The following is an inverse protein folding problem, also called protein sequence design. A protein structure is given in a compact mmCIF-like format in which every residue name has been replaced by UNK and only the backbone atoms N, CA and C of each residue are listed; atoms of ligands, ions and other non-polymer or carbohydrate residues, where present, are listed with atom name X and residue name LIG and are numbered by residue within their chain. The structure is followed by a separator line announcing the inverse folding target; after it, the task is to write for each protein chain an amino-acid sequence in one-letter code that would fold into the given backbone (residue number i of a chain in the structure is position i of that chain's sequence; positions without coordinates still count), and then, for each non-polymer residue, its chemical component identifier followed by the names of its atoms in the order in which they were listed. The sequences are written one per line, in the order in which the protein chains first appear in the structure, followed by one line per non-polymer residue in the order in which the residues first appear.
data_IF_241588320689
#
_entry.id   IF_241588320689
#
_cell.length_a   1.000
_cell.length_b   1.000
_cell.length_c   1.000
_cell.angle_alpha   90.00
_cell.angle_beta   90.00
_cell.angle_gamma   90.00
#
_symmetry.space_group_name_H-M   'P 1'
#
loop_
_entity.id
_entity.type
_entity.pdbx_description
1 polymer ?
#
# COMPACT_ATOMS: atom_id res chain seq x y z
N UNK A 1 19.30 -3.27 3.43
CA UNK A 1 18.15 -3.05 2.85
C UNK A 1 16.97 -3.20 4.17
N UNK A 2 15.84 -2.21 3.51
CA UNK A 2 14.55 -2.51 4.49
C UNK A 2 13.54 -2.94 3.78
N UNK A 3 12.78 -3.86 4.23
CA UNK A 3 12.08 -4.27 3.38
C UNK A 3 10.35 -3.62 4.23
N UNK A 4 9.60 -3.02 3.29
CA UNK A 4 8.40 -2.27 4.25
C UNK A 4 6.79 -3.22 3.48
N UNK A 5 6.34 -3.58 4.81
CA UNK A 5 5.24 -4.72 4.47
C UNK A 5 3.75 -3.80 4.74
N UNK A 6 2.98 -4.00 3.82
CA UNK A 6 1.31 -3.36 4.60
C UNK A 6 0.12 -3.90 4.00
N UNK A 7 -0.46 -4.58 5.06
CA UNK A 7 -1.84 -4.77 4.35
C UNK A 7 -3.13 -4.04 4.89
N UNK A 8 -4.27 -4.00 4.07
CA UNK A 8 -5.47 -2.85 4.44
C UNK A 8 -6.55 -3.92 4.30
N UNK A 9 -7.42 -3.74 5.03
CA UNK A 9 -8.84 -4.26 4.96
C UNK A 9 -9.73 -2.90 4.57
N UNK A 10 -10.29 -2.75 3.25
CA UNK A 10 -11.27 -2.07 2.92
C UNK A 10 -12.37 -1.97 3.05
N UNK A 11 -13.52 -0.87 3.44
CA UNK A 11 -14.66 -0.72 3.72
C UNK A 11 -15.18 -1.46 2.11
N UNK A 12 -16.30 -2.22 2.53
CA UNK A 12 -17.64 -2.79 1.34
C UNK A 12 -17.69 -1.92 0.26
N UNK A 13 -18.02 -0.72 0.93
CA UNK A 13 -18.08 0.74 -0.29
C UNK A 13 -17.89 1.65 0.60
N UNK A 14 -17.09 2.39 -0.62
CA UNK A 14 -16.60 4.33 0.13
C UNK A 14 -16.28 4.94 -1.24
N UNK A 15 -16.84 5.76 -1.07
CA UNK A 15 -16.47 7.06 -2.32
C UNK A 15 -17.07 6.55 -3.82
N UNK A 16 -18.13 5.57 -3.66
CA UNK A 16 -19.38 5.80 -4.92
C UNK A 16 -18.27 4.39 -5.26
N UNK A 17 -17.95 3.70 -5.19
CA UNK A 17 -17.48 2.38 -6.01
C UNK A 17 -16.95 0.88 -4.50
N UNK A 18 -17.36 -0.09 -5.02
CA UNK A 18 -17.29 -1.37 -4.35
C UNK A 18 -16.14 -1.26 -3.68
N UNK A 19 -15.54 -2.43 -2.83
CA UNK A 19 -14.53 -2.58 -2.35
C UNK A 19 -13.48 -2.91 -3.49
N UNK A 20 -13.64 -4.20 -4.44
CA UNK A 20 -13.43 -4.48 -5.72
C UNK A 20 -12.69 -3.64 -6.15
N UNK A 21 -13.60 -2.44 -6.74
CA UNK A 21 -13.44 -1.16 -7.57
C UNK A 21 -12.32 -0.63 -6.80
N UNK A 22 -12.28 -0.40 -5.86
CA UNK A 22 -11.60 0.01 -5.28
C UNK A 22 -9.83 -0.23 -4.58
N UNK A 23 -10.14 -1.53 -4.34
CA UNK A 23 -8.63 -2.28 -4.55
C UNK A 23 -8.08 -1.77 -5.66
N UNK A 24 -8.59 -1.84 -6.78
CA UNK A 24 -7.88 -1.97 -8.11
C UNK A 24 -7.58 -0.60 -8.76
N UNK A 25 -8.08 0.41 -8.12
CA UNK A 25 -7.97 1.69 -8.01
C UNK A 25 -6.36 1.94 -7.10
N UNK A 26 -6.85 0.90 -5.60
CA UNK A 26 -5.79 1.69 -5.00
C UNK A 26 -4.44 0.67 -5.37
N UNK A 27 -4.34 -0.26 -6.03
CA UNK A 27 -3.18 -0.82 -6.81
C UNK A 27 -2.42 -0.06 -7.66
N UNK A 28 -3.33 0.32 -8.65
CA UNK A 28 -2.82 1.22 -9.47
C UNK A 28 -2.34 2.80 -9.22
N UNK A 29 -2.59 3.22 -7.97
CA UNK A 29 -1.97 4.21 -7.49
C UNK A 29 -0.81 3.90 -6.24
N UNK A 30 -0.97 2.85 -5.74
CA UNK A 30 0.61 2.02 -5.34
C UNK A 30 1.23 1.84 -6.57
N UNK A 31 1.08 1.17 -7.63
CA UNK A 31 2.00 0.69 -8.74
C UNK A 31 2.80 2.42 -8.95
N UNK A 32 2.05 3.72 -8.99
CA UNK A 32 2.68 4.47 -9.58
C UNK A 32 3.98 5.06 -8.63
N UNK A 33 3.90 4.34 -7.71
CA UNK A 33 4.74 4.98 -6.62
C UNK A 33 5.99 4.53 -6.55
N UNK A 34 6.15 3.80 -7.29
CA UNK A 34 7.75 3.11 -7.98
C UNK A 34 8.08 4.32 -9.04
N UNK A 35 7.59 5.19 -9.22
CA UNK A 35 8.58 6.45 -9.99
C UNK A 35 9.49 7.50 -9.22
N UNK A 36 9.25 6.85 -7.53
CA UNK A 36 10.04 7.55 -6.51
C UNK A 36 11.22 6.79 -6.25
N UNK A 37 12.31 8.07 -6.34
CA UNK A 37 13.85 7.74 -7.00
C UNK A 37 13.91 6.12 -5.77
N UNK A 38 13.53 6.67 -4.10
CA UNK A 38 14.21 5.94 -3.38
C UNK A 38 13.62 4.23 -3.47
N UNK A 39 12.72 4.13 -3.88
CA UNK A 39 11.77 2.71 -4.13
C UNK A 39 12.67 1.96 -4.91
N UNK A 40 13.48 0.86 -4.31
CA UNK A 40 14.29 0.15 -5.04
C UNK A 40 13.27 -1.37 -5.82
N UNK A 41 12.32 -1.58 -5.21
CA UNK A 41 11.13 -2.79 -5.36
C UNK A 41 10.00 -2.31 -4.67
N UNK A 42 8.82 -2.71 -5.50
CA UNK A 42 7.29 -2.57 -5.29
C UNK A 42 7.10 -3.68 -5.72
N UNK A 43 5.77 -4.17 -5.04
CA UNK A 43 4.79 -4.68 -5.44
C UNK A 43 3.17 -4.61 -4.65
N UNK A 44 2.44 -5.06 -5.50
CA UNK A 44 0.63 -5.08 -4.65
C UNK A 44 0.16 -6.19 -5.11
N UNK A 45 -0.15 -6.88 -4.09
CA UNK A 45 -1.11 -8.82 -4.51
C UNK A 45 -2.19 -8.15 -3.62
N UNK A 46 -3.38 -9.23 -4.03
CA UNK A 46 -4.14 -9.42 -3.63
C UNK A 46 -4.25 -11.03 -3.07
N UNK A 47 -5.27 -11.44 -2.39
CA UNK A 47 -5.13 -12.41 -1.56
C UNK A 47 -5.59 -13.20 -2.92
N UNK A 48 -5.12 -14.45 -2.52
CA UNK A 48 -5.60 -15.74 -3.36
C UNK A 48 -6.91 -16.32 -3.37
N UNK A 49 -7.29 -16.20 -1.88
CA UNK A 49 -8.60 -16.63 -1.43
C UNK A 49 -9.62 -15.82 -0.90
N UNK A 50 -10.82 -16.01 -0.64
CA UNK A 50 -11.75 -14.83 -0.16
C UNK A 50 -12.07 -15.88 1.19
N UNK A 51 -11.17 -15.58 2.33
CA UNK A 51 -11.20 -16.24 3.55
C UNK A 51 -11.79 -14.75 4.36
N UNK A 52 -12.46 -14.97 5.51
CA UNK A 52 -12.73 -13.85 6.60
C UNK A 52 -11.62 -13.73 6.96
N UNK A 53 -10.48 -14.07 7.30
CA UNK A 53 -9.40 -13.89 7.85
C UNK A 53 -8.27 -13.48 6.67
N UNK A 54 -8.56 -12.88 5.47
CA UNK A 54 -7.69 -12.40 4.28
C UNK A 54 -7.74 -11.21 4.42
N UNK A 55 -6.48 -10.06 4.41
CA UNK A 55 -6.79 -8.59 4.17
C UNK A 55 -6.60 -8.89 2.85
N UNK A 56 -7.27 -7.52 2.32
CA UNK A 56 -7.90 -7.36 1.05
C UNK A 56 -6.80 -6.74 0.01
N UNK A 57 -5.57 -5.92 0.73
CA UNK A 57 -4.66 -5.84 -0.24
C UNK A 57 -3.22 -5.41 0.35
N UNK A 58 -2.16 -6.12 -0.35
CA UNK A 58 -0.90 -6.18 0.54
C UNK A 58 0.16 -5.62 -0.24
N UNK A 59 1.27 -4.35 0.22
CA UNK A 59 2.02 -3.89 -0.70
C UNK A 59 3.56 -4.53 -0.39
N UNK A 60 4.21 -5.10 -0.49
CA UNK A 60 5.76 -5.39 -0.79
C UNK A 60 6.82 -4.04 -1.07
N UNK A 61 7.83 -3.48 -0.44
CA UNK A 61 8.48 -2.77 -1.16
C UNK A 61 10.00 -2.75 -0.66
N UNK A 62 11.11 -2.32 -1.26
CA UNK A 62 12.26 -2.56 -0.88
C UNK A 62 12.97 -0.97 -0.69
N UNK A 63 13.64 -0.82 0.23
CA UNK A 63 14.62 0.64 0.11
C UNK A 63 15.77 0.79 0.61
N UNK A 64 16.79 1.34 0.30
CA UNK A 64 18.67 0.78 0.79
C UNK A 64 18.52 1.12 2.28
N UNK A 65 17.80 1.95 2.25
CA UNK A 65 18.02 2.39 4.05
C UNK A 65 16.81 3.26 4.51
N UNK A 66 16.92 3.02 5.99
CA UNK A 66 15.78 3.72 6.74
C UNK A 66 15.33 5.09 6.55
N UNK A 67 17.02 6.19 6.00
CA UNK A 67 16.18 7.55 5.91
C UNK A 67 15.53 7.35 4.32
N UNK A 68 15.71 6.62 2.95
CA UNK A 68 15.51 6.39 1.74
C UNK A 68 13.30 5.80 2.72
N UNK A 69 13.51 5.23 3.53
CA UNK A 69 12.04 4.67 3.76
C UNK A 69 11.37 6.06 4.18
N UNK A 70 11.88 6.74 4.86
CA UNK A 70 11.75 8.20 5.32
C UNK A 70 10.99 8.78 4.33
N UNK A 71 12.15 9.18 3.55
CA UNK A 71 11.90 10.25 2.08
C UNK A 71 10.47 9.75 0.92
N UNK A 72 10.65 8.10 1.25
CA UNK A 72 9.37 7.66 0.98
C UNK A 72 8.37 8.23 1.86
N UNK A 73 8.27 8.21 2.72
CA UNK A 73 6.80 8.51 3.31
C UNK A 73 6.18 10.04 3.51
N UNK A 74 7.43 10.22 2.75
CA UNK A 74 6.88 12.34 3.19
C UNK A 74 6.69 12.73 1.48
N UNK A 75 7.20 11.96 0.73
CA UNK A 75 6.94 12.17 -0.66
C UNK A 75 5.48 12.97 -1.34
N UNK A 76 5.04 14.03 -1.72
CA UNK A 76 4.01 14.45 -1.89
C UNK A 76 3.38 12.88 -2.59
N UNK A 77 3.35 12.34 -3.66
CA UNK A 77 2.58 11.64 -4.27
C UNK A 77 2.06 10.44 -3.58
N UNK A 78 3.56 9.81 -2.16
CA UNK A 78 2.39 9.00 -1.13
C UNK A 78 2.14 9.52 -0.71
N UNK A 79 2.08 10.91 -0.31
CA UNK A 79 0.65 11.48 0.74
C UNK A 79 -0.43 11.80 -0.04
N UNK A 80 -0.30 11.88 -1.21
CA UNK A 80 -1.59 11.61 -2.04
C UNK A 80 -2.53 9.98 -1.72
N UNK A 81 -1.56 8.93 -1.93
CA UNK A 81 -2.48 7.75 -1.93
C UNK A 81 -2.76 7.88 -0.23
N UNK A 82 -2.12 8.07 0.73
CA UNK A 82 -2.38 7.89 1.87
C UNK A 82 -3.77 8.74 2.03
N UNK A 83 -4.28 10.14 1.31
CA UNK A 83 -4.88 11.16 1.55
C UNK A 83 -6.62 9.86 0.91
N UNK A 84 -6.09 9.59 -0.54
CA UNK A 84 -7.12 8.31 -0.86
C UNK A 84 -7.35 6.69 0.47
N UNK A 85 -6.21 6.45 0.59
CA UNK A 85 -6.72 5.48 1.74
C UNK A 85 -7.31 5.51 3.11
N UNK A 86 -7.21 6.71 3.93
CA UNK A 86 -8.16 7.10 4.68
C UNK A 86 -9.56 7.41 4.20
N UNK A 87 -10.19 7.60 3.25
CA UNK A 87 -11.51 7.01 2.92
C UNK A 87 -11.70 6.14 2.28
N UNK A 88 -11.17 4.92 2.05
CA UNK A 88 -11.61 3.52 1.61
C UNK A 88 -11.08 2.51 2.69
N UNK A 89 -10.25 2.65 3.65
CA UNK A 89 -9.68 1.43 4.75
C UNK A 89 -10.49 1.44 5.52
N UNK A 90 -10.26 0.12 6.34
CA UNK A 90 -11.06 -0.38 7.93
C UNK A 90 -9.96 -0.18 8.62
N UNK A 91 -8.49 -1.11 8.40
CA UNK A 91 -7.78 -0.98 9.37
C UNK A 91 -6.36 -1.02 8.28
N UNK A 92 -5.38 -1.42 8.74
CA UNK A 92 -3.81 -1.11 8.34
C UNK A 92 -3.42 -1.85 9.27
N UNK A 93 -2.35 -2.64 8.57
CA UNK A 93 -1.16 -3.45 9.58
C UNK A 93 -0.24 -3.41 8.62
N UNK A 94 1.29 -2.87 9.08
CA UNK A 94 2.57 -2.69 8.68
C UNK A 94 3.86 -3.40 9.76
N UNK A 95 4.61 -4.12 8.92
CA UNK A 95 6.16 -4.13 9.54
C UNK A 95 7.35 -3.48 8.57
N UNK A 96 8.07 -3.22 9.16
CA UNK A 96 9.25 -2.40 8.28
C UNK A 96 10.16 -3.51 8.98
N UNK A 97 11.27 -4.14 8.59
CA UNK A 97 12.76 -4.58 9.01
C UNK A 97 13.54 -4.89 7.88
N UNK A 98 14.94 -5.14 8.82
CA UNK A 98 15.59 -4.78 7.94
C UNK A 98 16.40 -5.96 7.76
N UNK A 99 17.52 -6.53 6.60
CA UNK A 99 18.07 -7.88 6.15
C UNK A 99 19.48 -7.64 5.66
#
# INVERSE_FOLDING_TARGET
MIKHIVVWKLKDSAEGSSKQENALILKSKLEGLKQIKEVKKLEVGFPMSASVDAWDVALYSEFENADDLKAYARHPEHLKVVEYLNKIQLDRKMVDYQV
#
